data_IF_650901410190
#
_entry.id   IF_650901410190
#
_cell.length_a   1.000
_cell.length_b   1.000
_cell.length_c   1.000
_cell.angle_alpha   90.00
_cell.angle_beta   90.00
_cell.angle_gamma   90.00
#
_symmetry.space_group_name_H-M   'P 1'
#
loop_
_entity.id
_entity.type
_entity.pdbx_description
1 polymer ?
#
# COMPACT_ATOMS: atom_id res chain seq x y z
N UNK A 1 0.86 -13.18 15.45
CA UNK A 1 2.12 -12.54 15.44
C UNK A 1 2.09 -11.73 17.02
N UNK A 2 3.28 -11.54 18.19
CA UNK A 2 3.27 -11.21 19.13
C UNK A 2 3.18 -10.07 18.93
N UNK A 3 1.99 -9.53 20.24
CA UNK A 3 1.66 -7.61 20.59
C UNK A 3 2.65 -6.94 20.02
N UNK A 4 3.89 -7.27 21.09
CA UNK A 4 4.91 -6.61 20.85
C UNK A 4 6.05 -6.45 19.29
N UNK A 5 5.63 -7.21 18.52
CA UNK A 5 6.40 -6.83 17.22
C UNK A 5 5.66 -5.57 16.38
N UNK A 6 4.07 -6.19 16.77
CA UNK A 6 2.75 -4.62 16.27
C UNK A 6 3.46 -3.41 16.48
N UNK A 7 3.40 -3.38 18.22
CA UNK A 7 3.85 -2.06 19.19
C UNK A 7 5.36 -1.74 18.21
N UNK A 8 5.88 -2.41 18.10
CA UNK A 8 7.51 -1.45 17.60
C UNK A 8 7.73 -1.06 16.00
N UNK A 9 6.55 -2.12 15.50
CA UNK A 9 6.67 -1.33 13.84
C UNK A 9 5.59 -0.28 14.00
N UNK A 10 4.83 0.15 14.64
CA UNK A 10 4.00 0.74 14.50
C UNK A 10 4.62 2.27 15.40
N UNK A 11 5.51 1.54 16.44
CA UNK A 11 6.29 3.01 16.89
C UNK A 11 7.13 3.39 16.02
N UNK A 12 8.15 2.24 14.98
CA UNK A 12 8.91 2.74 13.89
C UNK A 12 8.23 3.77 12.92
N UNK A 13 7.10 3.73 13.06
CA UNK A 13 6.55 3.88 11.23
C UNK A 13 5.69 5.35 11.72
N UNK A 14 5.34 5.41 13.11
CA UNK A 14 5.01 6.97 13.66
C UNK A 14 6.07 8.14 13.78
N UNK A 15 7.64 7.57 14.24
CA UNK A 15 8.77 7.87 14.06
C UNK A 15 9.39 8.30 13.00
N UNK A 16 9.24 7.25 12.27
CA UNK A 16 9.25 7.52 10.29
C UNK A 16 8.46 8.64 9.43
N UNK A 17 7.42 8.76 10.15
CA UNK A 17 6.21 9.91 9.57
C UNK A 17 6.49 11.42 10.34
N UNK A 18 7.03 11.03 11.79
CA UNK A 18 7.76 12.77 12.61
C UNK A 18 8.50 12.70 11.53
N UNK A 19 9.78 12.00 11.63
CA UNK A 19 10.87 12.33 10.82
C UNK A 19 10.93 13.61 9.41
N UNK A 20 9.94 12.45 8.70
CA UNK A 20 10.17 13.33 7.43
C UNK A 20 9.20 14.45 7.35
N UNK A 21 8.20 14.31 8.32
CA UNK A 21 7.26 15.63 8.45
C UNK A 21 8.17 16.42 9.11
N UNK A 22 9.37 16.80 9.96
CA UNK A 22 10.04 17.87 10.50
C UNK A 22 10.74 18.16 9.62
N UNK A 23 11.39 17.18 8.23
CA UNK A 23 12.37 17.41 7.75
C UNK A 23 11.44 18.35 6.15
N UNK A 24 10.41 18.12 5.70
CA UNK A 24 9.18 18.76 4.87
C UNK A 24 9.12 19.64 5.21
N UNK A 25 8.78 19.91 6.23
CA UNK A 25 8.71 22.06 7.23
C UNK A 25 9.92 22.78 7.18
N UNK A 26 11.14 21.97 7.28
CA UNK A 26 12.27 22.71 7.19
C UNK A 26 12.61 23.14 5.48
N UNK A 27 12.31 22.16 4.78
CA UNK A 27 12.66 22.45 3.20
C UNK A 27 11.36 23.63 2.68
N UNK A 28 10.00 23.74 3.37
CA UNK A 28 8.93 24.49 2.96
C UNK A 28 8.97 23.89 1.89
N UNK A 29 8.56 22.60 1.96
CA UNK A 29 7.76 21.29 0.91
C UNK A 29 6.06 21.40 1.06
N UNK A 30 5.75 22.95 1.66
CA UNK A 30 4.53 22.70 1.70
C UNK A 30 3.54 23.06 0.32
N UNK A 31 3.31 21.56 -0.54
CA UNK A 31 2.70 22.15 -1.56
C UNK A 31 0.98 22.02 -1.28
N UNK A 32 0.19 22.91 -0.93
CA UNK A 32 -0.80 23.10 -0.93
C UNK A 32 -1.58 24.13 -0.17
N UNK A 33 -1.62 25.60 -0.84
CA UNK A 33 -2.99 26.69 -0.25
C UNK A 33 -3.95 25.33 -0.34
N UNK A 34 -4.54 25.29 0.66
CA UNK A 34 -6.41 25.43 1.19
C UNK A 34 -7.05 26.28 0.48
N UNK A 35 -7.65 26.43 -1.13
CA UNK A 35 -8.54 27.30 -1.40
C UNK A 35 -10.08 26.52 -0.53
N UNK A 36 -10.15 27.67 0.49
CA UNK A 36 -11.76 28.49 0.88
C UNK A 36 -12.18 27.19 2.29
N UNK A 37 -10.88 27.26 3.25
CA UNK A 37 -11.44 26.52 4.46
C UNK A 37 -10.27 27.41 5.97
N UNK A 38 -10.76 28.04 6.54
CA UNK A 38 -10.22 28.74 8.02
C UNK A 38 -8.50 29.25 8.05
N UNK A 39 -8.42 30.38 7.26
CA UNK A 39 -7.39 31.15 7.61
C UNK A 39 -6.20 31.02 8.92
N UNK A 40 -6.25 30.03 9.82
CA UNK A 40 -6.02 29.41 11.27
C UNK A 40 -4.92 28.53 11.35
N UNK A 41 -5.55 26.97 10.46
CA UNK A 41 -5.12 26.09 10.32
C UNK A 41 -3.42 25.58 9.30
N UNK A 42 -2.45 25.07 10.02
CA UNK A 42 -1.47 25.13 8.85
C UNK A 42 -1.47 24.08 7.83
N UNK A 43 -0.64 24.26 6.53
CA UNK A 43 -1.49 23.33 5.73
C UNK A 43 -0.72 21.61 5.77
N UNK A 44 -1.13 20.64 5.46
CA UNK A 44 -0.53 19.66 5.50
C UNK A 44 0.62 19.34 4.55
N UNK A 45 1.70 18.33 4.86
CA UNK A 45 2.67 18.12 3.75
C UNK A 45 1.86 16.89 2.88
N UNK A 46 2.26 17.12 1.77
CA UNK A 46 2.12 16.35 0.72
C UNK A 46 2.60 15.09 0.23
N UNK A 47 3.49 15.07 0.98
CA UNK A 47 4.62 13.82 1.38
C UNK A 47 3.83 12.77 1.62
N UNK A 48 2.46 12.22 2.26
CA UNK A 48 2.26 10.95 2.75
C UNK A 48 2.22 9.91 1.89
N UNK A 49 2.81 10.06 0.61
CA UNK A 49 3.05 8.74 -0.30
C UNK A 49 4.29 7.87 0.08
N UNK A 50 5.29 9.01 -0.16
CA UNK A 50 6.45 8.51 0.55
C UNK A 50 6.76 7.97 2.11
N UNK A 51 6.29 9.18 2.85
CA UNK A 51 6.26 8.04 4.16
C UNK A 51 5.78 6.45 4.37
N UNK A 52 4.27 6.57 3.66
CA UNK A 52 3.13 5.25 3.43
C UNK A 52 4.74 4.32 2.60
N UNK A 53 5.06 4.10 1.86
CA UNK A 53 5.73 3.17 0.97
C UNK A 53 7.31 3.20 1.65
N UNK A 54 8.23 4.27 2.32
CA UNK A 54 9.43 3.75 2.96
C UNK A 54 8.30 3.11 4.52
N UNK A 55 7.69 3.39 5.18
CA UNK A 55 7.22 2.57 6.32
C UNK A 55 6.74 1.02 6.01
N UNK A 56 6.20 1.08 4.64
CA UNK A 56 5.71 -0.51 4.49
C UNK A 56 6.92 -1.12 3.71
N UNK A 57 8.15 -0.87 3.34
CA UNK A 57 9.31 -1.55 2.70
C UNK A 57 9.87 -1.77 4.25
N UNK A 58 10.05 -1.28 5.22
CA UNK A 58 10.86 -1.40 6.38
C UNK A 58 9.90 -2.44 7.15
N UNK A 59 8.42 -2.71 7.44
CA UNK A 59 7.75 -3.10 7.86
C UNK A 59 7.38 -4.57 7.35
N UNK A 60 7.78 -4.68 5.76
CA UNK A 60 7.98 -5.80 5.13
C UNK A 60 9.07 -6.34 5.24
N UNK A 61 10.67 -5.84 5.46
CA UNK A 61 11.62 -6.43 5.45
C UNK A 61 12.48 -6.90 7.05
N UNK A 62 11.36 -6.36 7.69
CA UNK A 62 10.75 -6.52 9.43
C UNK A 62 10.32 -8.09 8.91
N UNK A 63 9.34 -7.95 8.91
CA UNK A 63 7.99 -9.08 9.11
C UNK A 63 9.25 -10.37 8.46
N UNK A 64 9.13 -10.26 7.62
CA UNK A 64 10.21 -11.08 6.66
C UNK A 64 10.84 -11.72 7.23
N UNK A 65 12.23 -10.58 8.55
CA UNK A 65 12.99 -11.55 9.48
C UNK A 65 12.14 -12.55 10.32
N UNK A 66 11.18 -12.34 10.97
CA UNK A 66 10.29 -12.80 12.12
C UNK A 66 9.69 -13.88 11.60
N UNK A 67 8.41 -13.25 10.84
CA UNK A 67 6.95 -14.25 10.41
C UNK A 67 7.84 -15.17 9.32
N UNK A 68 9.06 -14.51 8.37
CA UNK A 68 9.10 -14.89 7.07
C UNK A 68 10.06 -16.51 7.60
N UNK A 69 10.25 -16.72 8.42
CA UNK A 69 11.09 -18.21 8.96
C UNK A 69 9.76 -19.11 9.19
N UNK A 70 8.82 -19.04 9.27
CA UNK A 70 7.73 -19.92 9.17
C UNK A 70 7.13 -20.25 8.14
N UNK A 71 7.06 -19.94 7.32
CA UNK A 71 6.45 -19.05 6.02
C UNK A 71 7.36 -20.71 5.07
N UNK A 72 6.04 -21.64 4.27
CA UNK A 72 6.62 -22.87 3.51
C UNK A 72 6.49 -22.34 2.20
N UNK A 73 7.24 -21.02 2.42
CA UNK A 73 7.63 -20.55 0.40
C UNK A 73 9.21 -20.62 0.55
N UNK A 74 10.23 -21.16 -0.63
CA UNK A 74 11.13 -21.25 -1.21
C UNK A 74 12.07 -20.08 -0.82
N UNK A 75 12.96 -19.65 0.21
CA UNK A 75 13.69 -17.95 -0.11
C UNK A 75 13.55 -17.64 -1.11
N UNK A 76 13.88 -18.21 -1.77
CA UNK A 76 14.39 -17.75 -3.30
C UNK A 76 12.49 -16.75 -4.31
N UNK A 77 11.96 -17.44 -3.60
CA UNK A 77 10.58 -17.08 -4.34
C UNK A 77 9.89 -16.36 -3.23
N UNK A 78 10.19 -16.40 -2.12
CA UNK A 78 9.97 -15.16 -0.98
C UNK A 78 11.08 -13.28 -1.11
N UNK A 79 11.77 -13.90 -1.86
CA UNK A 79 12.78 -12.42 -2.18
C UNK A 79 12.41 -11.94 -3.41
N UNK A 80 11.92 -12.83 -4.70
CA UNK A 80 11.59 -12.37 -5.97
C UNK A 80 10.61 -11.87 -5.57
N UNK A 81 9.47 -12.55 -4.98
CA UNK A 81 7.60 -11.67 -4.77
C UNK A 81 7.76 -10.33 -3.61
N UNK A 82 8.82 -10.21 -2.81
CA UNK A 82 9.35 -8.68 -2.26
C UNK A 82 10.24 -7.83 -3.03
N UNK A 83 11.14 -8.19 -3.99
CA UNK A 83 11.90 -7.43 -4.98
C UNK A 83 10.67 -7.07 -5.80
N UNK A 84 9.72 -7.86 -6.15
CA UNK A 84 9.01 -7.47 -7.42
C UNK A 84 7.99 -6.37 -6.67
N UNK A 85 7.25 -6.38 -5.68
CA UNK A 85 6.36 -5.72 -5.14
C UNK A 85 7.44 -4.49 -4.66
N UNK A 86 8.30 -4.33 -4.28
CA UNK A 86 8.99 -2.88 -4.25
C UNK A 86 9.26 -2.38 -5.33
N UNK A 87 9.79 -2.98 -6.26
CA UNK A 87 9.83 -2.31 -7.61
C UNK A 87 8.29 -1.66 -8.42
N UNK A 88 7.43 -2.64 -8.34
CA UNK A 88 6.24 -1.71 -8.13
C UNK A 88 5.42 -0.87 -7.51
N UNK A 89 5.91 -0.85 -6.26
CA UNK A 89 5.47 0.18 -5.77
C UNK A 89 6.12 1.41 -6.03
N UNK A 90 7.97 1.33 -5.81
CA UNK A 90 8.79 2.32 -6.00
C UNK A 90 8.30 2.97 -7.35
N UNK A 91 8.07 2.21 -8.23
CA UNK A 91 7.76 2.52 -9.92
C UNK A 91 6.70 3.72 -9.71
N UNK A 92 5.50 2.90 -9.20
CA UNK A 92 4.38 3.36 -8.64
C UNK A 92 4.50 4.98 -8.54
N UNK A 93 4.81 5.04 -7.49
CA UNK A 93 5.30 6.28 -6.46
C UNK A 93 5.87 7.27 -7.05
N UNK A 94 6.91 6.80 -8.03
CA UNK A 94 8.36 7.87 -8.41
C UNK A 94 7.85 8.45 -9.67
N UNK A 95 6.94 7.59 -11.10
CA UNK A 95 6.72 7.67 -11.72
C UNK A 95 5.17 8.63 -11.84
N UNK A 96 4.64 8.20 -10.63
CA UNK A 96 3.21 9.06 -10.89
C UNK A 96 3.67 10.35 -9.80
N UNK A 97 4.38 10.73 -9.15
CA UNK A 97 5.15 11.75 -8.51
C UNK A 97 5.56 12.69 -9.53
N UNK A 98 6.11 12.35 -10.75
CA UNK A 98 6.19 12.96 -11.88
C UNK A 98 4.80 13.46 -13.06
N UNK A 99 4.24 12.35 -12.80
CA UNK A 99 2.90 12.83 -13.38
C UNK A 99 1.93 14.15 -12.25
N UNK A 100 2.18 13.63 -11.15
CA UNK A 100 1.41 14.60 -10.73
C UNK A 100 2.24 16.38 -10.62
N UNK A 101 3.53 16.25 -10.78
CA UNK A 101 4.44 17.49 -10.83
C UNK A 101 4.02 18.07 -12.57
N UNK A 102 3.50 17.52 -13.45
CA UNK A 102 3.46 18.20 -14.79
C UNK A 102 1.84 18.51 -14.26
N UNK A 103 0.94 17.50 -14.22
CA UNK A 103 -0.69 17.85 -13.38
C UNK A 103 -1.36 17.61 -15.01
N UNK A 104 -0.72 16.00 -15.62
CA UNK A 104 -1.08 15.56 -16.61
C UNK A 104 -2.75 14.79 -16.43
N UNK A 105 -3.42 14.40 -17.23
CA UNK A 105 -4.68 13.59 -16.77
C UNK A 105 -4.62 12.34 -16.45
N UNK A 106 -5.51 11.99 -15.68
CA UNK A 106 -5.69 10.93 -15.14
C UNK A 106 -5.35 9.60 -16.04
N UNK A 107 -5.17 9.69 -17.33
CA UNK A 107 -5.19 8.62 -18.26
C UNK A 107 -3.45 8.03 -18.04
N UNK A 108 -2.53 8.85 -17.57
CA UNK A 108 -1.32 8.34 -17.53
C UNK A 108 -0.70 8.36 -16.48
N UNK A 109 -2.06 8.37 -14.64
CA UNK A 109 -1.58 7.99 -13.68
C UNK A 109 -2.21 6.25 -14.16
N UNK A 110 -3.49 5.70 -14.77
CA UNK A 110 -3.81 4.87 -14.72
C UNK A 110 -2.75 3.99 -15.86
N UNK A 111 -1.69 4.67 -16.95
CA UNK A 111 -0.73 3.71 -17.30
C UNK A 111 0.30 3.73 -16.33
N UNK A 112 0.77 4.22 -15.66
CA UNK A 112 1.61 4.16 -14.07
C UNK A 112 1.21 3.22 -13.41
N UNK A 113 -0.27 3.09 -13.14
CA UNK A 113 -0.56 2.20 -11.88
C UNK A 113 -0.59 0.37 -13.10
N UNK A 114 -0.88 0.57 -14.42
CA UNK A 114 -0.51 -0.55 -15.23
C UNK A 114 0.43 -0.90 -15.50
N UNK A 115 1.43 -0.20 -15.45
CA UNK A 115 3.27 -0.87 -15.45
C UNK A 115 3.77 -1.01 -14.09
N UNK A 116 3.13 -0.54 -13.05
CA UNK A 116 3.76 -0.96 -11.55
C UNK A 116 2.86 -2.47 -11.92
N UNK A 117 1.25 -2.80 -11.81
CA UNK A 117 0.78 -4.38 -11.68
C UNK A 117 1.12 -5.40 -12.82
N UNK A 118 1.88 -4.77 -13.94
CA UNK A 118 2.88 -5.47 -14.60
C UNK A 118 4.43 -5.93 -14.26
N UNK A 119 5.05 -4.92 -13.25
CA UNK A 119 5.95 -5.56 -12.77
C UNK A 119 5.36 -6.80 -11.44
N UNK A 120 4.96 -6.23 -10.63
CA UNK A 120 3.74 -6.76 -9.88
C UNK A 120 3.95 -8.14 -10.22
N UNK A 121 2.87 -8.34 -11.66
CA UNK A 121 2.80 -9.74 -12.50
C UNK A 121 3.93 -10.50 -12.90
N UNK A 122 4.52 -9.92 -13.18
CA UNK A 122 6.17 -10.79 -13.52
C UNK A 122 6.65 -11.26 -12.51
N UNK A 123 6.80 -10.84 -11.31
CA UNK A 123 7.01 -11.42 -10.18
C UNK A 123 6.19 -12.47 -9.08
N UNK A 124 4.89 -12.93 -9.74
CA UNK A 124 4.23 -13.89 -9.60
C UNK A 124 2.85 -13.43 -8.71
N UNK A 125 2.55 -11.88 -8.38
CA UNK A 125 1.49 -11.61 -8.71
C UNK A 125 0.25 -12.27 -9.20
N UNK A 126 -0.07 -13.23 -8.99
CA UNK A 126 -0.93 -13.43 -10.48
C UNK A 126 -2.28 -14.33 -9.99
N UNK A 127 -4.04 -13.58 -10.92
CA UNK A 127 -4.91 -14.44 -10.62
C UNK A 127 -4.83 -15.81 -11.27
N UNK A 128 -4.71 -16.69 -11.26
CA UNK A 128 -4.23 -18.16 -12.03
C UNK A 128 -5.29 -19.31 -12.02
N UNK A 129 -6.71 -19.10 -10.98
CA UNK A 129 -7.66 -19.53 -11.01
C UNK A 129 -8.58 -18.80 -10.56
N UNK A 130 -10.11 -19.10 -10.79
CA UNK A 130 -10.71 -18.83 -10.56
C UNK A 130 -11.55 -19.72 -9.82
N UNK A 131 -11.66 -19.70 -8.45
CA UNK A 131 -12.91 -20.77 -7.48
C UNK A 131 -14.54 -20.51 -7.59
N UNK A 132 -15.63 -20.96 -8.16
CA UNK A 132 -16.72 -20.84 -8.36
C UNK A 132 -17.43 -21.82 -7.24
N UNK A 133 -17.34 -21.74 -5.91
CA UNK A 133 -17.78 -23.37 -5.36
C UNK A 133 -16.67 -24.05 -4.86
N UNK A 134 -17.27 -25.39 -5.20
CA UNK A 134 -15.97 -26.60 -5.57
C UNK A 134 -15.35 -26.41 -6.78
N UNK A 135 -15.80 -25.91 -8.07
CA UNK A 135 -15.08 -25.92 -9.26
C UNK A 135 -13.97 -25.16 -8.96
N UNK A 136 -13.30 -25.09 -9.70
CA UNK A 136 -12.02 -24.63 -9.92
C UNK A 136 -11.34 -24.50 -11.27
N UNK A 137 -11.88 -22.84 -12.08
CA UNK A 137 -11.73 -22.90 -13.23
C UNK A 137 -10.04 -22.28 -13.39
N UNK A 138 -9.03 -22.87 -14.67
CA UNK A 138 -7.75 -22.01 -15.06
C UNK A 138 -7.83 -20.71 -15.42
N UNK A 139 -7.76 -19.83 -15.86
CA UNK A 139 -7.81 -18.41 -16.47
C UNK A 139 -7.08 -18.73 -17.49
N UNK A 140 -6.06 -19.26 -17.59
CA UNK A 140 -5.34 -19.42 -18.11
C UNK A 140 -4.66 -17.72 -19.51
N UNK A 141 -4.73 -17.76 -20.30
CA UNK A 141 -4.02 -16.14 -20.99
C UNK A 141 -4.84 -14.74 -20.38
N UNK A 142 -5.87 -15.09 -20.04
CA UNK A 142 -6.43 -14.03 -19.14
C UNK A 142 -6.07 -13.66 -17.87
N UNK A 143 -5.29 -14.53 -17.48
CA UNK A 143 -4.99 -14.30 -16.09
C UNK A 143 -4.03 -13.27 -15.92
N UNK A 144 -3.43 -12.54 -16.84
CA UNK A 144 -2.98 -11.44 -16.91
C UNK A 144 -3.17 -10.28 -17.48
N UNK A 145 -4.19 -9.84 -18.31
CA UNK A 145 -4.85 -8.92 -18.23
C UNK A 145 -6.37 -8.47 -17.08
N UNK A 146 -6.68 -9.50 -16.65
CA UNK A 146 -7.42 -9.81 -15.50
C UNK A 146 -7.17 -9.17 -14.03
N UNK A 147 -5.46 -9.55 -14.02
CA UNK A 147 -4.61 -9.11 -12.56
C UNK A 147 -4.12 -7.95 -12.94
N UNK A 148 -4.09 -7.44 -13.93
CA UNK A 148 -3.61 -5.81 -14.32
C UNK A 148 -4.73 -4.90 -13.97
N UNK A 149 -6.17 -5.32 -14.15
CA UNK A 149 -6.92 -4.68 -14.48
C UNK A 149 -7.68 -4.45 -12.49
N UNK A 150 -7.18 -5.60 -11.84
CA UNK A 150 -7.57 -6.05 -10.45
C UNK A 150 -6.86 -5.18 -10.24
N UNK A 151 -5.36 -5.13 -9.78
CA UNK A 151 -4.60 -3.46 -9.38
C UNK A 151 -4.96 -2.28 -9.80
N UNK A 152 -5.10 -1.80 -11.05
CA UNK A 152 -5.87 -0.53 -11.63
C UNK A 152 -7.28 -0.33 -10.59
N UNK A 153 -7.91 -0.57 -10.87
CA UNK A 153 -9.32 -1.15 -10.50
C UNK A 153 -9.30 -0.85 -8.47
N UNK A 154 -8.72 -1.93 -8.19
CA UNK A 154 -8.70 -1.36 -6.50
C UNK A 154 -7.71 -0.74 -5.88
N UNK A 155 -6.67 0.32 -7.13
CA UNK A 155 -5.95 1.36 -6.41
C UNK A 155 -6.91 2.80 -6.61
N UNK A 156 -7.55 2.38 -7.93
CA UNK A 156 -8.36 3.68 -7.66
C UNK A 156 -9.26 3.88 -6.67
N UNK A 157 -10.29 2.60 -6.60
CA UNK A 157 -10.86 2.63 -5.76
C UNK A 157 -10.95 2.97 -4.10
N UNK A 158 -9.09 2.57 -3.94
CA UNK A 158 -9.07 3.11 -2.40
C UNK A 158 -8.97 4.91 -2.72
N UNK A 159 -8.40 5.31 -3.84
CA UNK A 159 -7.81 6.45 -3.79
C UNK A 159 -9.19 7.20 -3.62
N UNK A 160 -10.51 6.65 -4.32
CA UNK A 160 -11.65 7.47 -4.05
C UNK A 160 -12.55 7.45 -2.79
N UNK A 161 -11.71 6.45 -1.82
CA UNK A 161 -12.48 6.31 -0.76
C UNK A 161 -11.14 7.42 0.45
N UNK A 162 -10.32 7.96 0.25
CA UNK A 162 -9.48 8.69 0.48
C UNK A 162 -9.75 10.14 0.41
N UNK A 163 -11.09 10.43 -0.46
CA UNK A 163 -11.64 12.05 -0.87
C UNK A 163 -12.38 12.27 0.41
N UNK A 164 -12.70 11.41 1.75
CA UNK A 164 -13.19 11.10 2.50
C UNK A 164 -12.88 11.22 3.57
N UNK A 165 -12.16 12.31 4.73
CA UNK A 165 -11.75 12.94 5.67
C UNK A 165 -11.18 11.92 6.44
N UNK A 166 -10.15 11.10 6.29
CA UNK A 166 -9.33 10.24 7.07
C UNK A 166 -10.17 8.64 6.81
N UNK A 167 -11.06 8.70 6.20
CA UNK A 167 -11.86 7.12 6.38
C UNK A 167 -10.90 6.59 6.06
N UNK A 168 -10.52 6.44 4.93
CA UNK A 168 -9.21 4.98 4.22
C UNK A 168 -8.71 4.58 5.26
N UNK A 169 -8.01 5.19 6.10
CA UNK A 169 -7.16 4.16 7.04
C UNK A 169 -7.62 3.59 7.41
N UNK A 170 -9.00 4.22 8.47
CA UNK A 170 -9.77 2.98 8.87
C UNK A 170 -10.21 2.31 8.42
N UNK A 171 -10.73 2.47 7.38
CA UNK A 171 -11.55 1.49 6.19
C UNK A 171 -10.05 0.22 5.55
N UNK A 172 -9.34 0.87 5.28
CA UNK A 172 -8.39 -0.13 4.72
C UNK A 172 -7.80 -0.85 6.43
N UNK A 173 -7.90 -0.33 7.20
CA UNK A 173 -6.83 -1.28 8.52
C UNK A 173 -8.32 -1.93 9.06
N UNK A 174 -9.38 -1.47 8.94
CA UNK A 174 -10.40 -2.73 9.12
C UNK A 174 -10.39 -3.73 8.58
N UNK A 175 -10.45 -3.38 6.46
CA UNK A 175 -9.83 -4.71 5.78
C UNK A 175 -9.04 -5.30 6.10
N UNK A 176 -7.77 -4.66 5.98
CA UNK A 176 -6.37 -6.14 6.75
C UNK A 176 -7.20 -6.29 7.84
N UNK A 177 -7.14 -6.15 8.85
CA UNK A 177 -7.25 -6.70 10.12
C UNK A 177 -8.31 -7.88 9.74
N UNK A 178 -9.60 -7.57 8.69
CA UNK A 178 -10.42 -9.13 9.01
C UNK A 178 -9.34 -9.89 8.05
N UNK A 179 -9.04 -9.33 6.79
CA UNK A 179 -7.94 -10.58 6.66
C UNK A 179 -6.91 -11.40 7.55
N UNK A 180 -6.21 -10.67 8.05
CA UNK A 180 -5.98 -11.83 9.01
C UNK A 180 -6.80 -12.72 10.11
N UNK A 181 -7.90 -12.98 10.40
CA UNK A 181 -8.51 -13.33 10.88
C UNK A 181 -9.07 -14.43 10.00
N UNK A 182 -9.47 -14.06 8.71
CA UNK A 182 -9.93 -15.07 7.78
C UNK A 182 -8.66 -15.68 6.90
N UNK A 183 -7.98 -15.25 6.48
CA UNK A 183 -6.45 -16.29 6.07
C UNK A 183 -6.13 -17.29 7.02
N UNK A 184 -5.68 -19.13 6.19
CA UNK A 184 -5.38 -19.39 7.10
C UNK A 184 -3.62 -19.12 7.03
N UNK A 185 -3.07 -20.07 8.20
CA UNK A 185 -1.47 -20.15 8.56
C UNK A 185 -0.80 -20.60 7.41
N UNK A 186 -1.46 -21.29 6.36
CA UNK A 186 -0.97 -21.52 5.09
C UNK A 186 -0.57 -20.63 4.02
N UNK A 187 -1.47 -19.97 4.23
CA UNK A 187 -1.46 -18.24 2.92
C UNK A 187 -0.27 -18.01 3.89
N UNK A 188 0.64 -18.13 4.15
CA UNK A 188 1.38 -17.37 5.27
C UNK A 188 2.07 -16.10 4.46
N UNK A 189 2.41 -15.81 3.43
CA UNK A 189 2.56 -14.71 2.45
C UNK A 189 1.81 -13.23 2.85
N UNK A 190 0.60 -13.99 2.18
CA UNK A 190 -0.68 -12.90 2.37
C UNK A 190 -0.54 -12.51 3.69
N UNK A 191 -0.40 -13.25 4.90
CA UNK A 191 -0.54 -12.65 6.40
C UNK A 191 0.82 -12.12 6.51
N UNK A 192 1.74 -12.26 6.30
CA UNK A 192 3.03 -11.31 5.97
C UNK A 192 2.51 -10.25 5.34
N UNK A 193 2.33 -9.57 4.06
CA UNK A 193 1.59 -8.52 3.73
C UNK A 193 0.53 -8.02 4.40
N UNK A 194 -0.43 -8.79 5.09
CA UNK A 194 -1.16 -7.69 6.17
C UNK A 194 -0.60 -7.37 7.75
N UNK A 195 0.04 -8.04 7.90
CA UNK A 195 0.90 -7.85 9.21
C UNK A 195 2.28 -6.95 8.93
N UNK A 196 3.02 -6.67 7.84
CA UNK A 196 3.26 -5.44 6.76
C UNK A 196 2.57 -4.18 6.85
N UNK A 197 1.62 -4.28 6.45
CA UNK A 197 0.40 -3.12 6.24
C UNK A 197 -0.08 -2.55 7.25
N UNK A 198 -0.81 -3.57 8.00
CA UNK A 198 -1.55 -3.08 9.80
C UNK A 198 -0.53 -1.58 10.31
N UNK A 199 0.82 -1.85 10.73
CA UNK A 199 1.23 -1.14 11.24
C UNK A 199 1.93 0.17 11.03
N UNK A 200 1.83 0.22 9.42
CA UNK A 200 2.23 1.34 8.93
C UNK A 200 0.84 2.39 9.10
N UNK A 201 -0.40 1.61 8.59
CA UNK A 201 -1.63 2.37 8.68
C UNK A 201 -2.01 2.98 10.08
N UNK A 202 -2.12 1.92 10.81
CA UNK A 202 -1.75 2.59 12.52
C UNK A 202 -0.87 3.46 12.88
N UNK A 203 0.69 3.43 12.36
CA UNK A 203 1.43 4.49 12.89
C UNK A 203 1.42 5.99 12.23
N UNK A 204 0.46 5.74 10.93
CA UNK A 204 0.32 7.43 10.16
C UNK A 204 -1.12 7.66 10.52
N UNK A 205 -1.95 6.96 11.08
CA UNK A 205 -3.64 6.74 11.73
C UNK A 205 -3.65 8.25 12.29
N UNK A 206 -2.65 8.75 13.53
CA UNK A 206 -2.70 9.83 14.50
C UNK A 206 -2.70 11.19 13.60
N UNK A 207 -1.51 10.99 12.55
CA UNK A 207 -1.34 11.99 11.48
C UNK A 207 -2.36 12.66 10.69
N UNK A 208 -3.22 11.89 10.49
CA UNK A 208 -4.11 11.99 9.67
C UNK A 208 -5.35 13.05 10.04
N UNK A 209 -5.21 12.43 11.29
CA UNK A 209 -7.16 12.88 11.76
C UNK A 209 -6.97 14.28 11.61
N UNK A 210 -8.23 14.85 11.68
CA UNK A 210 -8.33 16.36 11.61
C UNK A 210 -7.83 17.66 13.02
N UNK A 211 -6.89 17.92 12.70
CA UNK A 211 -6.19 18.63 11.64
C UNK A 211 -5.32 18.22 11.33
N UNK A 212 -5.19 17.20 9.39
CA UNK A 212 -4.79 16.61 9.58
C UNK A 212 -2.78 17.35 8.67
N UNK A 213 -1.78 16.59 9.70
CA UNK A 213 -0.65 16.85 9.28
C UNK A 213 0.49 16.46 8.17
N UNK A 214 -0.21 15.15 7.96
CA UNK A 214 0.54 14.39 6.51
C UNK A 214 -0.83 14.13 5.57
N UNK A 215 -0.91 14.31 4.50
CA UNK A 215 -2.25 13.56 3.47
C UNK A 215 -1.41 12.77 2.74
N UNK A 216 -2.12 11.94 2.00
CA UNK A 216 -2.11 11.04 1.34
C UNK A 216 -2.71 11.93 -0.12
N UNK A 217 -1.82 12.21 -1.36
CA UNK A 217 -2.52 12.79 -1.87
C UNK A 217 -1.90 12.46 -3.27
N UNK A 218 -2.66 12.46 -4.79
CA UNK A 218 -1.87 12.31 -6.00
C UNK A 218 -1.53 10.91 -5.86
N UNK A 219 -0.58 10.75 -6.07
CA UNK A 219 0.02 8.95 -6.26
C UNK A 219 -0.33 8.38 -5.12
N UNK A 220 0.29 9.18 -4.05
CA UNK A 220 0.19 8.31 -2.87
C UNK A 220 -0.92 7.63 -2.47
N UNK A 221 -1.89 8.58 -2.56
CA UNK A 221 -3.73 7.74 -2.61
C UNK A 221 -3.73 6.06 -3.07
N UNK A 222 -2.99 5.67 -3.91
CA UNK A 222 -2.53 4.58 -4.77
C UNK A 222 -1.98 3.39 -4.09
N UNK A 223 -1.07 3.84 -3.34
CA UNK A 223 -0.64 2.88 -2.39
C UNK A 223 -1.23 1.89 -1.82
N UNK A 224 -1.62 2.74 -1.01
CA UNK A 224 -2.47 1.37 0.02
C UNK A 224 -3.44 0.19 -0.75
N UNK A 225 -4.40 0.92 -2.02
CA UNK A 225 -5.11 -0.29 -2.78
C UNK A 225 -4.38 -0.87 -3.18
N UNK A 226 -2.92 -0.45 -3.63
CA UNK A 226 -2.23 -1.49 -4.67
C UNK A 226 -1.00 -2.24 -3.93
N UNK A 227 -1.23 -2.37 -2.70
CA UNK A 227 -0.79 -3.47 -1.45
C UNK A 227 -2.25 -4.45 -0.96
N UNK A 228 -3.02 -3.62 -0.94
CA UNK A 228 -3.90 -4.76 -0.59
C UNK A 228 -4.94 -5.36 -1.85
N UNK A 229 -4.40 -5.16 -3.34
CA UNK A 229 -4.62 -5.93 -4.41
C UNK A 229 -3.53 -6.72 -4.24
N UNK A 230 -2.39 -6.49 -3.86
CA UNK A 230 -1.35 -7.51 -4.24
C UNK A 230 -1.44 -8.70 -2.62
N UNK A 231 -2.23 -8.22 -1.55
CA UNK A 231 -2.94 -9.41 -0.48
C UNK A 231 -3.38 -10.47 -1.27
N UNK A 232 -4.92 -9.62 -1.60
CA UNK A 232 -6.09 -10.01 -2.18
C UNK A 232 -5.30 -10.82 -3.59
N UNK A 233 -4.58 -11.37 -3.95
CA UNK A 233 -4.34 -12.23 -4.87
C UNK A 233 -3.10 -13.48 -4.81
N UNK A 234 -2.11 -13.01 -3.23
CA UNK A 234 -1.37 -14.19 -2.69
C UNK A 234 -2.68 -14.90 -1.43
N UNK A 235 -3.43 -14.26 -0.97
CA UNK A 235 -4.53 -15.00 -0.03
C UNK A 235 -5.51 -15.91 -0.49
N UNK A 236 -5.37 -16.43 -1.72
CA UNK A 236 -6.19 -17.40 -2.26
C UNK A 236 -5.57 -18.91 -3.45
N UNK A 237 -4.43 -18.60 -2.97
CA UNK A 237 -3.54 -19.58 -3.86
C UNK A 237 -3.80 -21.12 -3.59
#
# INVERSE_FOLDING_TARGET
>A
MNPNHLLILTAVCAILALAIHTICRKKNWTIQRRLGRNKGIPSPTSEGGLVFLLGFLVCLAYSSSFIGRDILLSPAEMKSRHLGLALALIWTWAAGRFVDSKNLSHLYTTAVLTIGAAIATAFGFRIETLRVGETVFEIGWMSIPGTLLWFVVISEFFRLLDGLDGLLMVGVGAAVSAQIWILEPEEGYALLLCYSLLPVLIGLFPWRIYPARIELKGIGAYLPGFIFGAITLVGRQ
#
